data_IF_446687492454
#
_entry.id   IF_446687492454
#
_cell.length_a   1.000
_cell.length_b   1.000
_cell.length_c   1.000
_cell.angle_alpha   90.00
_cell.angle_beta   90.00
_cell.angle_gamma   90.00
#
_symmetry.space_group_name_H-M   'P 1'
#
loop_
_entity.id
_entity.type
_entity.pdbx_description
1 polymer ?
#
# COMPACT_ATOMS: atom_id res chain seq x y z
N UNK A 1 16.18 -18.15 -11.20
CA UNK A 1 14.70 -17.92 -11.51
C UNK A 1 14.30 -16.83 -10.23
N UNK A 2 13.71 -15.76 -10.27
CA UNK A 2 13.79 -14.94 -9.52
C UNK A 2 12.67 -15.29 -8.24
N UNK A 3 12.68 -15.16 -7.21
CA UNK A 3 11.41 -16.11 -5.92
C UNK A 3 10.51 -15.03 -6.15
N UNK A 4 9.26 -15.69 -6.21
CA UNK A 4 8.15 -14.61 -6.37
C UNK A 4 8.17 -14.31 -4.80
N UNK A 5 8.19 -12.17 -5.03
CA UNK A 5 8.04 -11.68 -3.52
C UNK A 5 6.83 -11.68 -3.10
N UNK A 6 6.42 -12.63 -2.16
CA UNK A 6 5.21 -12.64 -1.06
C UNK A 6 4.84 -11.43 -0.71
N UNK A 7 4.05 -10.68 -0.78
CA UNK A 7 3.73 -9.43 -0.11
C UNK A 7 2.73 -9.77 0.58
N UNK A 8 2.40 -9.09 1.83
CA UNK A 8 1.28 -8.66 2.98
C UNK A 8 1.08 -7.43 2.85
N UNK A 9 -0.37 -7.32 2.96
CA UNK A 9 -0.90 -5.59 3.28
C UNK A 9 -1.35 -5.39 4.11
N UNK A 10 -1.53 -4.46 4.92
CA UNK A 10 -1.79 -4.06 6.00
C UNK A 10 -2.38 -2.47 6.18
N UNK A 11 -3.62 -2.55 7.15
CA UNK A 11 -4.00 -1.38 7.09
C UNK A 11 -3.44 -0.49 7.98
N UNK A 12 -2.92 0.79 7.84
CA UNK A 12 -1.82 1.66 8.47
C UNK A 12 -3.20 2.65 9.32
N UNK A 13 -4.37 2.97 8.71
CA UNK A 13 -4.64 3.86 9.25
C UNK A 13 -5.51 5.12 8.10
N UNK A 14 -6.11 6.00 8.65
CA UNK A 14 -7.21 6.85 7.72
C UNK A 14 -6.35 8.18 8.03
N UNK A 15 -6.32 9.19 6.74
CA UNK A 15 -5.99 10.29 6.59
C UNK A 15 -7.17 11.00 7.15
N UNK A 16 -6.99 12.45 7.33
CA UNK A 16 -8.25 13.27 7.71
C UNK A 16 -9.00 13.77 6.70
N UNK A 17 -8.76 13.62 5.50
CA UNK A 17 -9.73 13.57 4.63
C UNK A 17 -10.61 11.90 3.78
N UNK A 18 -10.36 11.18 4.36
CA UNK A 18 -10.79 9.99 4.50
C UNK A 18 -10.31 8.45 3.54
N UNK A 19 -8.58 9.32 3.13
CA UNK A 19 -8.06 7.90 2.30
C UNK A 19 -7.29 7.50 3.41
N UNK A 20 -7.64 5.66 2.77
CA UNK A 20 -7.11 4.44 3.68
C UNK A 20 -5.77 4.24 3.39
N UNK A 21 -4.81 4.18 4.55
CA UNK A 21 -2.95 4.09 4.22
C UNK A 21 -2.70 2.36 4.28
N UNK A 22 -2.23 1.88 3.23
CA UNK A 22 -2.05 0.23 3.42
C UNK A 22 -0.20 0.57 3.89
N UNK A 23 0.02 -0.34 4.36
CA UNK A 23 1.93 -0.68 4.35
C UNK A 23 1.83 -2.28 3.80
N UNK A 24 3.00 -2.47 2.40
CA UNK A 24 2.92 -3.49 2.20
C UNK A 24 4.37 -3.99 2.81
N UNK A 25 3.99 -5.23 2.87
CA UNK A 25 5.26 -5.83 3.93
C UNK A 25 5.37 -6.98 3.04
N UNK A 26 6.86 -7.71 2.99
CA UNK A 26 7.93 -8.23 2.20
C UNK A 26 8.67 -9.07 3.47
N UNK A 27 7.96 -10.18 4.09
CA UNK A 27 7.97 -11.13 5.50
C UNK A 27 7.77 -9.81 6.53
N UNK A 28 8.95 -9.90 7.51
CA UNK A 28 8.85 -8.66 8.36
C UNK A 28 9.16 -7.40 7.87
N UNK A 29 9.59 -7.03 6.81
CA UNK A 29 10.31 -5.92 6.57
C UNK A 29 8.93 -5.22 5.81
N UNK A 30 8.89 -3.74 5.86
CA UNK A 30 8.56 -3.10 4.98
C UNK A 30 8.60 -2.73 3.71
N UNK A 31 7.60 -2.87 2.95
CA UNK A 31 8.35 -3.25 1.41
C UNK A 31 7.39 -2.20 0.53
N UNK A 32 7.22 -1.95 1.29
CA UNK A 32 5.99 -0.28 0.49
C UNK A 32 4.93 0.25 1.28
N UNK A 33 4.32 1.90 1.00
CA UNK A 33 3.51 2.35 1.59
C UNK A 33 2.25 2.51 0.20
N UNK A 34 0.93 2.80 0.54
CA UNK A 34 0.15 3.13 -0.53
C UNK A 34 -1.30 3.86 -0.01
N UNK A 35 -1.63 5.23 -0.51
CA UNK A 35 -2.46 6.07 -0.09
C UNK A 35 -3.72 5.89 -1.13
N UNK A 36 -4.65 5.01 -0.41
CA UNK A 36 -5.87 5.24 -1.81
C UNK A 36 -7.40 5.50 -0.95
N UNK A 37 -8.23 5.71 -2.33
CA UNK A 37 -10.02 6.13 -1.99
C UNK A 37 -10.33 5.16 -1.95
N UNK A 38 -11.09 4.49 -1.05
CA UNK A 38 -12.58 3.53 -1.71
C UNK A 38 -12.97 4.23 -1.93
N UNK A 39 -13.85 3.78 -3.26
CA UNK A 39 -14.73 4.37 -4.02
C UNK A 39 -15.56 3.07 -4.33
N UNK A 40 -17.25 3.84 -3.26
CA UNK A 40 -17.98 3.03 -3.40
C UNK A 40 -17.77 0.85 -2.70
N UNK A 41 -17.58 -0.13 -2.83
CA UNK A 41 -17.65 -1.19 -2.36
C UNK A 41 -17.21 -1.96 -3.91
N UNK A 42 -17.01 -0.99 -5.17
CA UNK A 42 -16.18 -1.60 -5.96
C UNK A 42 -14.46 -1.53 -6.53
N UNK A 43 -14.30 -0.34 -6.29
CA UNK A 43 -12.78 0.07 -6.86
C UNK A 43 -12.01 0.74 -5.53
N UNK A 44 -11.12 0.46 -5.19
CA UNK A 44 -9.74 1.54 -4.95
C UNK A 44 -9.09 2.07 -5.69
N UNK A 45 -9.03 3.54 -5.58
CA UNK A 45 -8.00 4.21 -6.24
C UNK A 45 -6.96 4.30 -5.45
N UNK A 46 -5.98 3.63 -5.92
CA UNK A 46 -4.40 4.64 -5.58
C UNK A 46 -3.91 5.87 -5.80
N UNK A 47 -4.15 6.49 -5.26
CA UNK A 47 -3.93 8.03 -5.34
C UNK A 47 -2.14 8.10 -5.66
N UNK A 48 -1.49 7.70 -4.60
CA UNK A 48 -0.02 7.57 -4.77
C UNK A 48 0.39 6.60 -3.63
N UNK A 49 1.67 5.96 -3.97
CA UNK A 49 2.38 4.82 -2.91
C UNK A 49 3.72 4.25 -4.02
N UNK A 50 4.36 3.76 -3.33
CA UNK A 50 5.44 2.93 -3.65
C UNK A 50 5.76 1.79 -2.84
N UNK A 51 6.38 0.80 -3.72
CA UNK A 51 6.75 -0.28 -3.61
C UNK A 51 8.88 -0.30 -3.54
N UNK A 52 9.26 -0.74 -2.44
CA UNK A 52 10.84 -1.59 -2.19
C UNK A 52 11.57 -2.21 -3.28
N UNK A 53 10.70 -3.12 -3.09
CA UNK A 53 11.15 -4.58 -3.30
C UNK A 53 10.35 -4.88 -5.10
N UNK A 54 10.98 -5.46 -6.00
CA UNK A 54 12.57 -5.79 -5.87
C UNK A 54 13.13 -4.38 -6.19
N UNK A 55 12.54 -3.47 -6.51
CA UNK A 55 13.26 -2.13 -7.01
C UNK A 55 12.45 -0.85 -6.85
N UNK A 56 12.68 0.36 -5.94
CA UNK A 56 12.06 1.32 -5.91
C UNK A 56 11.25 1.81 -6.89
N UNK A 57 9.76 1.55 -6.93
CA UNK A 57 8.70 1.85 -7.92
C UNK A 57 7.83 2.47 -7.58
N UNK A 58 7.28 3.93 -8.30
CA UNK A 58 6.35 4.55 -7.69
C UNK A 58 4.87 3.85 -8.69
N UNK A 59 3.64 3.80 -7.44
CA UNK A 59 2.16 3.69 -8.01
C UNK A 59 1.66 5.05 -7.79
N UNK A 60 0.82 5.25 -9.13
CA UNK A 60 0.21 6.82 -9.12
C UNK A 60 -1.08 6.72 -9.96
N UNK A 61 -2.23 6.85 -9.54
CA UNK A 61 -3.52 6.89 -10.04
C UNK A 61 -3.92 5.67 -10.62
N UNK A 62 -3.88 4.86 -10.20
CA UNK A 62 -4.49 3.53 -10.28
C UNK A 62 -5.47 2.71 -9.52
N UNK A 63 -6.29 2.39 -10.38
CA UNK A 63 -7.72 1.44 -10.54
C UNK A 63 -7.69 0.25 -10.03
N UNK A 64 -7.85 -0.10 -8.45
CA UNK A 64 -7.80 -1.67 -8.00
C UNK A 64 -9.30 -2.08 -7.86
N UNK A 65 -10.09 -2.95 -8.40
CA UNK A 65 -10.82 -3.70 -8.73
C UNK A 65 -11.12 -4.57 -7.64
N UNK A 66 -12.71 -4.17 -6.61
CA UNK A 66 -12.45 -4.75 -5.17
C UNK A 66 -12.85 -6.43 -5.61
N UNK A 67 -14.18 -6.29 -6.24
CA UNK A 67 -14.80 -7.48 -6.80
C UNK A 67 -15.58 -8.29 -5.97
N UNK A 68 -16.00 -8.21 -4.57
CA UNK A 68 -16.18 -8.19 -3.48
C UNK A 68 -15.44 -8.81 -2.45
N UNK A 69 -13.84 -8.89 -2.31
CA UNK A 69 -12.62 -8.78 -1.98
C UNK A 69 -12.45 -7.74 -0.71
N UNK A 70 -12.05 -7.95 0.32
CA UNK A 70 -11.30 -6.39 1.08
C UNK A 70 -9.95 -6.00 0.46
N UNK A 71 -9.87 -4.91 0.78
CA UNK A 71 -9.17 -4.00 0.26
C UNK A 71 -7.17 -4.23 0.28
N UNK A 72 -6.83 -5.17 1.59
CA UNK A 72 -6.23 -5.30 1.50
C UNK A 72 -5.93 -6.87 0.53
N UNK A 73 -6.48 -7.36 0.59
CA UNK A 73 -6.65 -8.73 -0.81
C UNK A 73 -6.68 -8.48 -1.64
N UNK A 74 -7.68 -7.25 -2.50
CA UNK A 74 -7.40 -6.59 -3.74
C UNK A 74 -5.91 -6.06 -4.10
N UNK A 75 -5.50 -5.34 -3.02
CA UNK A 75 -4.46 -4.91 -3.03
C UNK A 75 -3.24 -5.90 -3.34
N UNK A 76 -3.11 -6.80 -2.26
CA UNK A 76 -2.42 -7.85 -2.72
C UNK A 76 -1.98 -8.59 -4.12
N UNK A 77 -3.43 -8.88 -4.01
CA UNK A 77 -3.36 -9.71 -6.11
C UNK A 77 -3.24 -8.51 -6.85
N UNK A 78 -3.27 -7.37 -6.64
CA UNK A 78 -3.16 -6.30 -8.04
C UNK A 78 -1.40 -5.95 -7.68
N UNK A 79 -0.49 -6.42 -6.68
CA UNK A 79 0.79 -6.01 -6.79
C UNK A 79 1.42 -6.22 -7.92
N UNK A 80 1.23 -6.98 -8.52
CA UNK A 80 1.69 -7.11 -9.97
C UNK A 80 1.46 -6.38 -11.09
N UNK A 81 0.65 -5.96 -11.02
CA UNK A 81 -0.16 -4.54 -11.73
C UNK A 81 0.25 -3.75 -12.11
N UNK A 82 0.19 -3.21 -10.36
CA UNK A 82 0.84 -2.04 -9.51
C UNK A 82 2.07 -1.82 -10.00
N UNK A 83 3.02 -2.82 -9.88
CA UNK A 83 4.71 -2.96 -10.56
C UNK A 83 4.74 -2.71 -12.22
N UNK A 84 4.08 -3.97 -13.02
CA UNK A 84 4.12 -2.85 -14.00
C UNK A 84 3.20 -1.50 -14.43
N UNK A 85 2.41 -1.14 -14.13
CA UNK A 85 2.30 0.01 -14.35
C UNK A 85 3.08 1.11 -13.53
N UNK A 86 3.56 0.87 -12.33
CA UNK A 86 4.86 2.09 -12.27
C UNK A 86 6.07 2.42 -12.75
N UNK A 87 6.44 3.82 -11.99
CA UNK A 87 7.54 4.17 -12.59
C UNK A 87 8.59 3.89 -11.56
N UNK A 88 9.51 3.20 -12.21
CA UNK A 88 10.94 2.96 -11.61
C UNK A 88 11.95 4.79 -10.54
N UNK A 89 11.81 4.55 -9.35
CA UNK A 89 12.28 6.10 -8.69
C UNK A 89 13.69 5.88 -8.15
N UNK A 90 14.29 7.33 -8.01
CA UNK A 90 15.47 6.86 -6.94
C UNK A 90 15.07 6.38 -5.68
N UNK A 91 15.68 5.58 -4.95
CA UNK A 91 16.01 5.47 -3.30
C UNK A 91 15.44 7.07 -2.57
N UNK A 92 15.73 8.26 -2.54
CA UNK A 92 15.84 9.81 -2.11
C UNK A 92 14.17 9.78 -2.10
N UNK A 93 13.74 9.48 -3.51
CA UNK A 93 11.76 10.06 -4.04
C UNK A 93 11.37 8.97 -3.41
N UNK A 94 11.57 7.81 -3.35
CA UNK A 94 10.74 6.63 -2.48
C UNK A 94 11.00 6.82 -1.70
N UNK A 95 11.63 7.05 -0.23
CA UNK A 95 11.88 7.93 0.69
C UNK A 95 10.93 8.96 1.45
N UNK A 96 10.81 9.85 0.14
CA UNK A 96 10.01 11.26 0.56
C UNK A 96 8.35 10.67 -0.06
N UNK A 97 8.57 10.14 -0.48
CA UNK A 97 7.00 9.21 -0.81
C UNK A 97 6.28 8.75 -0.04
N UNK A 98 7.07 7.89 1.07
CA UNK A 98 7.14 7.02 2.45
C UNK A 98 6.85 8.60 3.44
N UNK A 99 7.58 9.12 3.54
CA UNK A 99 7.25 10.65 4.20
C UNK A 99 6.08 11.47 3.99
N UNK A 100 5.81 11.65 2.37
CA UNK A 100 4.21 11.91 2.21
C UNK A 100 3.38 11.37 3.09
N UNK A 101 3.19 10.44 2.64
CA UNK A 101 2.05 9.13 2.99
C UNK A 101 1.63 9.04 4.41
N UNK A 102 3.19 8.64 5.05
CA UNK A 102 3.30 8.66 6.38
C UNK A 102 2.68 9.94 7.44
N UNK A 103 2.87 11.21 6.69
CA UNK A 103 2.84 12.42 7.48
C UNK A 103 1.42 12.84 7.24
N UNK A 104 0.59 12.10 6.12
CA UNK A 104 -1.18 12.09 5.99
C UNK A 104 -1.67 11.25 7.10
N UNK A 105 -0.94 10.55 7.94
CA UNK A 105 -1.85 9.70 8.58
C UNK A 105 -2.30 10.91 9.78
N UNK A 106 -3.57 10.58 10.31
CA UNK A 106 -4.70 11.48 10.93
C UNK A 106 -4.82 10.68 12.18
N UNK A 107 -5.82 9.82 12.19
CA UNK A 107 -5.91 8.62 13.04
C UNK A 107 -4.82 6.70 12.70
N UNK A 108 -3.93 7.00 13.67
CA UNK A 108 -2.99 6.24 14.06
C UNK A 108 -3.71 4.57 14.41
N UNK A 109 -4.68 3.41 13.75
CA UNK A 109 -4.89 2.28 14.67
C UNK A 109 -4.33 2.11 15.20
N UNK A 110 -3.82 1.55 16.48
CA UNK A 110 -2.60 1.04 17.43
C UNK A 110 -3.17 -0.23 16.90
N UNK A 111 -1.90 -0.82 16.60
CA UNK A 111 -2.23 -2.49 16.30
C UNK A 111 -2.74 -3.51 17.54
N UNK A 112 -3.89 -3.78 16.95
CA UNK A 112 -4.50 -4.52 18.09
C UNK A 112 -3.24 -5.76 18.41
N UNK A 113 -2.92 -5.47 20.01
CA UNK A 113 -2.06 -5.89 20.49
C UNK A 113 -3.12 -7.85 21.18
N UNK A 114 -3.02 -8.58 20.31
CA UNK A 114 -3.32 -9.79 20.81
C UNK A 114 -2.58 -9.96 22.38
N UNK A 115 -3.58 -10.21 23.71
CA UNK A 115 -3.37 -10.28 24.53
C UNK A 115 -3.80 -11.81 24.65
N UNK A 116 -2.77 -12.57 24.60
CA UNK A 116 -2.90 -14.14 25.43
C UNK A 116 -2.99 -14.34 26.51
N UNK A 117 -4.54 -14.85 26.77
CA UNK A 117 -4.84 -14.98 28.32
C UNK A 117 -4.34 -16.43 28.81
#
# INVERSE_FOLDING_TARGET
>A
MATPVEYTVEYAGETSDGDKIYVLKVGEREGGIVEAIPINEEFLFVKVGVLLVPEPTKIEKVRVALEGKTHEEALKESINDLLGRGKPVAPEEADSIISYVRSRLGEVRPEAKIEYE
#
